data_IF_673866417112
#
_entry.id   IF_673866417112
#
_cell.length_a   1.000
_cell.length_b   1.000
_cell.length_c   1.000
_cell.angle_alpha   90.00
_cell.angle_beta   90.00
_cell.angle_gamma   90.00
#
_symmetry.space_group_name_H-M   'P 1'
#
loop_
_entity.id
_entity.type
_entity.pdbx_description
1 polymer ?
#
# COMPACT_ATOMS: atom_id res chain seq x y z
N UNK A 1 54.21 -53.26 -16.70
CA UNK A 1 52.51 -52.61 -16.81
C UNK A 1 52.50 -51.41 -15.66
N UNK A 2 51.65 -50.40 -16.12
CA UNK A 2 51.68 -49.09 -15.48
C UNK A 2 52.00 -47.81 -16.22
N UNK A 3 52.53 -47.75 -16.81
CA UNK A 3 52.72 -46.41 -17.71
C UNK A 3 51.53 -45.74 -18.27
N UNK A 4 51.04 -46.28 -19.06
CA UNK A 4 50.10 -46.14 -19.80
C UNK A 4 48.71 -45.57 -18.92
N UNK A 5 48.77 -46.21 -17.46
CA UNK A 5 47.52 -46.03 -16.73
C UNK A 5 48.06 -44.56 -15.73
N UNK A 6 49.50 -44.31 -15.17
CA UNK A 6 49.72 -43.15 -14.95
C UNK A 6 49.47 -42.17 -15.87
N UNK A 7 49.59 -42.24 -17.41
CA UNK A 7 48.97 -40.95 -17.93
C UNK A 7 47.89 -41.15 -18.03
N UNK A 8 47.19 -41.50 -18.21
CA UNK A 8 45.58 -41.73 -18.32
C UNK A 8 45.05 -40.94 -16.58
N UNK A 9 45.62 -41.21 -15.68
CA UNK A 9 45.78 -40.66 -14.24
C UNK A 9 45.71 -38.79 -14.48
N UNK A 10 47.18 -38.82 -14.94
CA UNK A 10 47.57 -37.26 -15.29
C UNK A 10 46.56 -36.95 -16.09
N UNK A 11 46.37 -36.85 -17.42
CA UNK A 11 45.73 -36.34 -18.20
C UNK A 11 44.05 -36.23 -17.63
N UNK A 12 43.38 -36.95 -16.80
CA UNK A 12 42.18 -37.21 -16.08
C UNK A 12 42.35 -35.94 -14.98
N UNK A 13 43.06 -35.92 -13.99
CA UNK A 13 43.62 -34.86 -13.12
C UNK A 13 43.94 -33.44 -13.55
N UNK A 14 44.51 -32.92 -14.98
CA UNK A 14 44.47 -32.09 -15.58
C UNK A 14 43.30 -31.41 -16.23
N UNK A 15 42.58 -32.16 -17.01
CA UNK A 15 40.74 -31.96 -16.95
C UNK A 15 40.10 -31.20 -15.88
N UNK A 16 40.21 -32.38 -14.88
CA UNK A 16 39.52 -31.60 -13.77
C UNK A 16 39.87 -30.57 -13.61
N UNK A 17 41.09 -30.30 -13.28
CA UNK A 17 41.64 -28.83 -12.94
C UNK A 17 41.45 -27.59 -13.69
N UNK A 18 41.39 -28.00 -15.13
CA UNK A 18 40.54 -27.24 -16.56
C UNK A 18 39.22 -26.70 -16.13
N UNK A 19 38.48 -27.79 -15.60
CA UNK A 19 37.24 -27.67 -15.47
C UNK A 19 37.08 -26.99 -14.32
N UNK A 20 37.71 -27.26 -13.16
CA UNK A 20 37.26 -26.17 -11.94
C UNK A 20 37.97 -24.47 -11.88
N UNK A 21 38.55 -24.49 -13.10
CA UNK A 21 39.18 -23.43 -13.59
C UNK A 21 37.94 -22.38 -13.72
N UNK A 22 37.49 -23.37 -14.61
CA UNK A 22 36.11 -22.42 -15.83
C UNK A 22 35.43 -22.23 -14.55
N UNK A 23 35.22 -23.27 -13.37
CA UNK A 23 33.82 -23.27 -12.29
C UNK A 23 33.94 -21.97 -11.58
N UNK A 24 35.20 -21.46 -11.68
CA UNK A 24 35.59 -20.75 -10.49
C UNK A 24 35.45 -19.03 -11.11
N UNK A 25 35.34 -18.86 -12.05
CA UNK A 25 35.06 -17.63 -12.99
C UNK A 25 33.67 -16.90 -13.05
N UNK A 26 32.64 -17.91 -12.50
CA UNK A 26 31.23 -17.38 -12.71
C UNK A 26 30.88 -16.64 -11.46
N UNK A 27 31.88 -16.19 -10.42
CA UNK A 27 31.87 -15.21 -9.53
C UNK A 27 33.04 -14.00 -9.28
N UNK A 28 32.44 -12.78 -9.64
CA UNK A 28 33.34 -11.69 -9.84
C UNK A 28 33.85 -11.80 -8.10
N UNK A 29 34.86 -12.36 -7.56
CA UNK A 29 35.35 -11.92 -6.38
C UNK A 29 35.84 -10.78 -6.62
N UNK A 30 34.65 -9.51 -6.00
CA UNK A 30 35.89 -8.06 -5.36
C UNK A 30 35.79 -8.43 -4.10
N UNK A 31 37.13 -8.87 -4.19
CA UNK A 31 38.18 -7.86 -3.51
C UNK A 31 39.47 -7.18 -3.89
N UNK A 32 38.62 -6.37 -4.27
CA UNK A 32 39.58 -4.85 -3.69
C UNK A 32 38.47 -3.99 -2.80
N UNK A 33 38.72 -3.57 -1.46
CA UNK A 33 38.26 -2.46 -1.08
C UNK A 33 38.30 -1.22 -1.52
N UNK A 34 38.46 -1.08 -2.64
CA UNK A 34 38.16 0.84 -2.94
C UNK A 34 36.99 1.24 -2.41
N UNK A 35 38.07 2.19 -0.89
CA UNK A 35 36.87 2.99 -0.26
C UNK A 35 36.25 3.77 -1.49
N UNK A 36 35.65 3.88 -1.93
CA UNK A 36 34.45 4.96 -2.69
C UNK A 36 34.83 5.94 -2.46
N UNK A 37 35.27 7.25 -3.12
CA UNK A 37 35.39 8.73 -2.15
C UNK A 37 34.08 9.00 -1.92
N UNK A 38 33.79 9.92 -0.92
CA UNK A 38 32.56 10.20 -0.45
C UNK A 38 31.72 10.55 -1.58
N UNK A 39 31.66 10.46 -2.71
CA UNK A 39 30.88 10.87 -4.01
C UNK A 39 29.34 11.73 -3.34
N UNK A 40 29.97 12.78 -3.54
CA UNK A 40 28.51 14.00 -2.85
C UNK A 40 27.90 14.02 -4.66
N UNK A 41 26.66 13.59 -4.58
CA UNK A 41 25.75 13.72 -5.91
C UNK A 41 25.23 15.69 -5.73
N UNK A 42 25.62 16.23 -6.38
CA UNK A 42 25.43 17.30 -6.58
C UNK A 42 23.97 18.03 -6.63
N UNK A 43 23.64 19.00 -5.67
CA UNK A 43 22.61 19.51 -5.85
C UNK A 43 21.34 19.28 -7.01
N UNK A 44 22.15 20.03 -8.28
CA UNK A 44 21.21 20.04 -9.57
C UNK A 44 20.65 19.13 -10.07
N UNK A 45 21.66 17.85 -9.62
CA UNK A 45 21.48 16.53 -10.18
C UNK A 45 20.10 15.50 -9.14
N UNK A 46 20.46 16.17 -7.85
CA UNK A 46 19.44 15.91 -6.40
C UNK A 46 18.13 16.31 -7.30
N UNK A 47 18.07 17.71 -7.31
CA UNK A 47 16.84 18.13 -7.53
C UNK A 47 16.26 17.71 -9.21
N UNK A 48 16.91 17.69 -10.28
CA UNK A 48 16.16 17.10 -11.44
C UNK A 48 15.66 15.41 -11.50
N UNK A 49 16.65 14.85 -10.65
CA UNK A 49 16.51 13.38 -10.61
C UNK A 49 15.11 13.13 -9.35
N UNK A 50 15.03 14.31 -8.86
CA UNK A 50 13.70 13.88 -7.89
C UNK A 50 12.34 14.77 -8.22
N UNK A 51 12.50 15.50 -9.56
CA UNK A 51 11.05 16.40 -9.93
C UNK A 51 10.32 15.07 -10.50
N UNK A 52 9.09 15.75 -10.53
CA UNK A 52 7.49 14.75 -10.77
C UNK A 52 8.06 14.13 -12.22
N UNK A 53 7.86 12.82 -11.87
CA UNK A 53 8.23 11.95 -13.44
C UNK A 53 7.45 10.42 -13.26
N UNK A 54 7.42 9.77 -14.07
CA UNK A 54 6.83 8.68 -14.32
C UNK A 54 8.24 7.64 -13.73
N UNK A 55 8.14 7.21 -12.59
CA UNK A 55 9.27 6.05 -11.99
C UNK A 55 8.53 4.73 -12.33
N UNK A 56 9.49 3.46 -12.51
CA UNK A 56 9.25 1.84 -11.91
C UNK A 56 8.85 2.26 -10.68
N UNK A 57 7.87 1.50 -9.87
CA UNK A 57 7.39 1.35 -8.81
C UNK A 57 6.63 -0.10 -8.23
N UNK A 58 7.77 -0.34 -7.25
CA UNK A 58 6.81 -1.86 -6.77
C UNK A 58 5.26 -1.35 -6.08
N UNK A 59 4.50 -2.01 -7.07
CA UNK A 59 2.92 -2.05 -6.33
C UNK A 59 2.61 -3.05 -6.14
N UNK A 60 1.64 -3.39 -5.32
CA UNK A 60 1.00 -4.28 -4.26
C UNK A 60 -0.17 -4.74 -5.25
N UNK A 61 -0.28 -5.93 -5.88
CA UNK A 61 -1.69 -6.51 -6.43
C UNK A 61 -2.25 -5.99 -5.49
N UNK A 62 -3.13 -6.63 -4.40
CA UNK A 62 -3.92 -6.46 -3.52
C UNK A 62 -4.62 -4.58 -3.50
N UNK A 63 -3.97 -3.86 -3.59
CA UNK A 63 -4.11 -2.39 -3.77
C UNK A 63 -4.86 -1.87 -5.28
N UNK A 64 -4.42 -2.44 -5.88
CA UNK A 64 -5.46 -2.44 -7.68
C UNK A 64 -5.99 -3.13 -7.21
N UNK A 65 -6.11 -4.35 -7.27
CA UNK A 65 -7.49 -4.98 -7.03
C UNK A 65 -8.01 -5.56 -5.13
N UNK A 66 -8.69 -4.80 -5.04
CA UNK A 66 -9.18 -5.03 -3.35
C UNK A 66 -10.33 -5.82 -3.52
N UNK A 67 -11.05 -6.36 -4.88
CA UNK A 67 -11.97 -6.78 -4.67
C UNK A 67 -12.06 -8.36 -4.79
N UNK A 68 -10.37 -8.38 -5.32
CA UNK A 68 -10.29 -10.06 -5.56
C UNK A 68 -9.86 -11.30 -3.96
N UNK A 69 -10.29 -11.01 -3.06
CA UNK A 69 -10.09 -11.43 -1.68
C UNK A 69 -9.71 -12.87 -1.10
N UNK A 70 -9.96 -13.36 -2.00
CA UNK A 70 -10.48 -15.14 -2.18
C UNK A 70 -8.92 -15.65 -2.66
N UNK A 71 -8.32 -14.86 -3.37
CA UNK A 71 -6.67 -15.38 -3.81
C UNK A 71 -5.46 -14.56 -3.38
N UNK A 72 -4.51 -15.47 -3.51
CA UNK A 72 -3.21 -15.02 -2.86
C UNK A 72 -2.55 -14.77 -4.73
N UNK A 73 -1.73 -13.78 -4.37
CA UNK A 73 -0.86 -13.30 -5.78
C UNK A 73 0.78 -14.18 -5.94
N UNK A 74 0.96 -14.52 -7.31
CA UNK A 74 2.62 -14.67 -7.22
C UNK A 74 2.75 -14.01 -8.89
N UNK A 75 3.67 -13.12 -8.75
CA UNK A 75 4.43 -12.30 -7.31
C UNK A 75 3.01 -11.70 -6.74
N UNK A 76 3.47 -10.95 -5.51
CA UNK A 76 2.65 -10.25 -4.74
C UNK A 76 2.32 -8.64 -5.10
N UNK A 77 3.33 -8.39 -5.73
CA UNK A 77 3.70 -7.28 -6.12
C UNK A 77 4.09 -7.33 -7.69
N UNK A 78 4.33 -6.01 -8.32
CA UNK A 78 4.94 -5.89 -9.82
C UNK A 78 5.17 -4.57 -9.94
N UNK A 79 6.53 -4.27 -11.31
CA UNK A 79 6.66 -3.10 -11.00
C UNK A 79 6.17 -2.31 -12.35
N UNK A 80 5.62 -0.74 -11.95
CA UNK A 80 4.58 -0.43 -12.93
C UNK A 80 5.08 1.49 -13.07
N UNK A 81 5.22 1.62 -13.87
CA UNK A 81 5.79 3.20 -14.45
C UNK A 81 4.70 3.85 -13.24
N UNK A 82 4.60 4.23 -12.59
CA UNK A 82 3.57 5.28 -11.95
C UNK A 82 4.40 6.86 -11.36
N UNK A 83 3.44 7.98 -11.21
CA UNK A 83 3.91 9.53 -10.91
C UNK A 83 4.55 9.08 -9.50
N UNK A 84 5.54 10.21 -9.39
CA UNK A 84 6.53 10.02 -8.54
C UNK A 84 7.38 11.32 -8.16
N UNK A 85 7.72 11.72 -7.35
CA UNK A 85 8.92 13.29 -7.39
C UNK A 85 8.17 13.61 -6.69
N UNK A 86 8.93 14.92 -6.53
CA UNK A 86 8.94 16.25 -5.61
C UNK A 86 8.04 16.90 -6.80
N UNK A 87 7.51 18.02 -6.42
CA UNK A 87 6.90 19.58 -6.86
C UNK A 87 7.56 21.00 -5.97
N UNK A 88 7.98 21.95 -6.98
CA UNK A 88 8.49 22.78 -6.07
C UNK A 88 7.36 24.09 -4.59
N UNK A 89 6.21 23.41 -4.82
CA UNK A 89 5.41 24.07 -4.24
C UNK A 89 4.43 22.81 -3.30
N UNK A 90 3.87 22.85 -2.26
CA UNK A 90 3.54 21.90 -1.33
C UNK A 90 1.77 21.72 -1.20
N UNK A 91 1.33 23.16 -1.46
CA UNK A 91 0.04 22.96 -2.43
C UNK A 91 0.08 22.32 -4.01
N UNK A 92 1.00 22.01 -4.28
CA UNK A 92 1.32 21.04 -5.45
C UNK A 92 1.41 19.70 -5.46
N UNK A 93 0.71 18.77 -6.22
CA UNK A 93 0.50 16.87 -6.18
C UNK A 93 1.37 16.72 -7.30
N UNK A 94 2.46 15.49 -7.49
CA UNK A 94 2.11 14.68 -8.66
C UNK A 94 1.37 13.71 -9.73
N UNK A 95 1.01 14.52 -10.13
CA UNK A 95 -0.35 13.39 -10.99
C UNK A 95 -0.35 12.77 -12.26
N UNK A 96 -0.62 11.65 -12.76
CA UNK A 96 -0.60 11.29 -14.24
C UNK A 96 -1.60 12.19 -14.69
N UNK A 97 -1.26 12.52 -16.17
CA UNK A 97 -1.70 13.21 -17.44
C UNK A 97 -2.12 12.25 -18.43
N UNK A 98 -1.31 11.30 -18.39
CA UNK A 98 -1.71 10.30 -19.63
C UNK A 98 -1.37 8.90 -19.17
N UNK A 99 -2.15 7.90 -19.20
CA UNK A 99 -2.32 7.03 -18.74
C UNK A 99 -2.37 5.65 -19.54
N UNK A 100 -2.10 4.26 -19.42
CA UNK A 100 -2.32 3.33 -20.56
C UNK A 100 -2.33 2.29 -19.59
N UNK A 101 -2.92 0.86 -20.24
CA UNK A 101 -3.02 -0.09 -19.45
C UNK A 101 -2.15 -0.98 -19.56
N UNK A 102 -1.32 -1.94 -19.03
CA UNK A 102 -0.40 -3.16 -19.34
C UNK A 102 -0.75 -4.62 -19.17
N UNK A 103 -0.78 -5.45 -19.72
CA UNK A 103 -1.42 -7.01 -19.02
C UNK A 103 0.04 -7.40 -18.55
N UNK A 104 -0.23 -8.70 -17.67
CA UNK A 104 1.05 -9.08 -17.27
C UNK A 104 0.32 -10.28 -16.23
N UNK A 105 1.85 -11.69 -16.91
CA UNK A 105 0.92 -12.65 -16.18
C UNK A 105 1.47 -12.84 -14.98
N UNK A 106 -0.33 -13.26 -14.08
CA UNK A 106 -0.10 -13.20 -12.41
C UNK A 106 -0.46 -14.96 -11.99
N UNK A 107 0.20 -15.86 -11.41
CA UNK A 107 -0.52 -17.00 -10.94
C UNK A 107 -1.42 -16.51 -9.48
N UNK A 108 -2.66 -16.68 -9.66
CA UNK A 108 -3.32 -17.29 -9.24
C UNK A 108 -3.70 -17.97 -7.94
N UNK A 109 -3.70 -17.94 -6.76
CA UNK A 109 -4.29 -19.43 -5.95
C UNK A 109 -5.13 -19.23 -4.81
N UNK A 110 -5.86 -20.10 -5.41
CA UNK A 110 -6.84 -20.44 -4.42
C UNK A 110 -7.12 -20.86 -3.13
N UNK A 111 -7.19 -20.72 -2.28
CA UNK A 111 -7.06 -22.02 -0.85
C UNK A 111 -7.23 -23.08 -1.45
N UNK A 112 -7.09 -24.44 -1.19
CA UNK A 112 -7.44 -25.85 -1.08
C UNK A 112 -7.99 -26.09 -2.46
N UNK A 113 -7.67 -25.39 -3.96
CA UNK A 113 -7.64 -25.73 -4.94
C UNK A 113 -6.54 -25.60 -6.02
N UNK A 114 -6.61 -25.13 -7.67
CA UNK A 114 -5.48 -24.87 -7.91
C UNK A 114 -4.87 -23.39 -8.40
N UNK A 115 -3.40 -23.68 -8.45
CA UNK A 115 -3.02 -22.51 -9.04
C UNK A 115 -2.92 -21.94 -10.60
N UNK A 116 -3.20 -20.95 -11.31
CA UNK A 116 -3.42 -21.14 -12.56
C UNK A 116 -2.55 -19.62 -12.89
N UNK A 117 -2.28 -19.18 -14.02
CA UNK A 117 -1.78 -18.43 -14.58
C UNK A 117 -2.35 -17.54 -15.61
N UNK A 118 -3.02 -16.42 -14.42
CA UNK A 118 -3.80 -15.66 -15.74
C UNK A 118 -3.38 -13.93 -15.92
N UNK A 119 -3.51 -13.63 -17.10
CA UNK A 119 -3.60 -12.28 -17.68
C UNK A 119 -4.30 -11.25 -16.82
N UNK A 120 -3.34 -10.26 -16.25
CA UNK A 120 -3.96 -9.38 -15.18
C UNK A 120 -3.80 -7.55 -16.20
N UNK A 121 -4.55 -7.29 -16.18
CA UNK A 121 -4.46 -5.69 -16.34
C UNK A 121 -3.84 -4.85 -15.73
N UNK A 122 -2.84 -3.54 -15.44
CA UNK A 122 -2.47 -2.88 -14.69
C UNK A 122 -2.45 -1.21 -15.41
N UNK A 123 -2.83 0.31 -15.04
CA UNK A 123 -2.32 1.00 -15.08
C UNK A 123 -1.26 1.62 -15.06
N UNK A 124 -0.80 2.14 -16.23
CA UNK A 124 0.49 2.73 -15.97
C UNK A 124 0.50 3.81 -16.15
N UNK A 125 1.40 4.79 -15.97
CA UNK A 125 0.84 6.14 -16.18
C UNK A 125 2.24 6.89 -17.06
N UNK A 126 1.91 7.31 -18.45
CA UNK A 126 3.40 7.73 -19.58
C UNK A 126 3.57 9.33 -19.02
N UNK A 127 3.22 9.80 -18.34
CA UNK A 127 2.80 11.59 -18.57
C UNK A 127 2.51 11.78 -17.01
N UNK A 128 3.17 12.69 -16.56
CA UNK A 128 2.99 13.03 -15.11
C UNK A 128 3.27 14.80 -15.03
N UNK A 129 2.52 15.18 -13.94
CA UNK A 129 2.70 17.02 -13.98
C UNK A 129 2.57 17.47 -12.66
N UNK A 130 2.95 18.55 -11.83
CA UNK A 130 2.44 19.28 -10.97
C UNK A 130 1.30 19.91 -11.02
N UNK A 131 0.14 19.21 -10.57
CA UNK A 131 -1.37 20.12 -10.34
C UNK A 131 -1.43 20.61 -9.03
N UNK A 132 -2.23 21.38 -8.72
CA UNK A 132 -2.77 22.22 -7.10
C UNK A 132 -3.91 20.32 -6.73
N UNK A 133 -3.41 20.67 -5.38
CA UNK A 133 -3.86 19.64 -4.76
C UNK A 133 -5.37 20.35 -4.51
N UNK A 134 -6.48 19.13 -4.77
CA UNK A 134 -7.40 19.82 -4.37
C UNK A 134 -7.99 20.21 -3.01
N UNK A 135 -8.57 20.71 -2.70
CA UNK A 135 -8.28 21.55 -1.26
C UNK A 135 -9.57 19.65 -0.51
N UNK A 136 -8.71 18.81 0.25
CA UNK A 136 -9.57 18.17 0.41
C UNK A 136 -10.62 18.87 1.48
N UNK A 137 -11.93 18.51 0.92
CA UNK A 137 -13.15 19.11 2.05
C UNK A 137 -12.66 17.66 3.71
N UNK A 138 -12.15 18.59 4.33
CA UNK A 138 -11.82 18.09 5.50
C UNK A 138 -12.96 18.02 6.38
N UNK A 139 -13.76 17.00 6.14
CA UNK A 139 -15.04 16.45 6.57
C UNK A 139 -15.15 17.40 8.25
N UNK A 140 -16.06 18.76 7.74
CA UNK A 140 -15.71 19.33 9.14
C UNK A 140 -16.55 18.86 9.62
N UNK A 141 -15.73 18.40 11.18
CA UNK A 141 -16.12 17.88 12.20
C UNK A 141 -17.04 18.29 12.66
N UNK A 142 -18.53 17.69 12.29
CA UNK A 142 -20.08 18.97 12.84
C UNK A 142 -19.48 19.10 13.66
N UNK A 143 -19.23 20.71 13.89
CA UNK A 143 -19.96 20.96 14.81
C UNK A 143 -21.21 21.43 15.48
N UNK A 144 -21.92 19.98 15.45
CA UNK A 144 -23.08 20.09 16.29
C UNK A 144 -22.50 20.40 18.06
N UNK A 145 -23.26 21.36 18.49
CA UNK A 145 -23.18 21.68 20.11
C UNK A 145 -24.05 20.14 20.72
N UNK A 146 -22.99 20.03 22.00
CA UNK A 146 -23.90 18.75 22.37
C UNK A 146 -25.40 18.72 23.01
N UNK A 147 -26.10 18.03 22.80
CA UNK A 147 -27.47 18.16 23.05
C UNK A 147 -27.65 18.30 24.49
N UNK A 148 -26.79 17.73 25.43
CA UNK A 148 -26.50 18.36 26.88
C UNK A 148 -25.42 17.97 27.45
N UNK A 149 -24.90 19.39 28.17
CA UNK A 149 -23.56 19.44 28.74
C UNK A 149 -23.28 18.30 29.86
N UNK A 150 -24.33 18.51 30.45
CA UNK A 150 -24.05 17.26 31.86
C UNK A 150 -24.55 15.33 31.11
N UNK A 151 -25.54 15.64 30.57
CA UNK A 151 -25.83 14.40 30.28
C UNK A 151 -26.32 13.95 28.87
N UNK A 152 -25.43 13.96 27.91
CA UNK A 152 -24.85 13.38 27.22
C UNK A 152 -25.00 12.08 26.54
N UNK A 153 -25.28 11.47 27.65
CA UNK A 153 -25.22 9.65 27.48
C UNK A 153 -27.28 9.08 27.83
N UNK A 154 -27.99 10.18 27.72
CA UNK A 154 -29.00 10.44 27.32
C UNK A 154 -29.65 10.56 26.31
N UNK A 155 -28.97 11.33 25.66
CA UNK A 155 -29.14 11.61 23.91
C UNK A 155 -28.38 11.38 22.85
N UNK A 156 -29.45 10.83 21.47
CA UNK A 156 -28.71 10.90 20.59
C UNK A 156 -29.05 11.76 19.60
N UNK A 157 -27.67 12.06 19.10
CA UNK A 157 -27.98 13.33 17.66
C UNK A 157 -27.30 12.56 16.51
N UNK A 158 -28.28 13.40 16.05
CA UNK A 158 -28.10 13.08 14.09
C UNK A 158 -26.94 13.57 13.73
N UNK A 159 -25.61 13.24 13.29
CA UNK A 159 -24.72 13.82 12.88
C UNK A 159 -25.04 14.76 11.62
N UNK A 160 -25.88 15.00 11.02
CA UNK A 160 -26.00 15.18 9.50
C UNK A 160 -27.02 16.89 9.71
N UNK A 161 -27.83 16.50 10.91
CA UNK A 161 -28.82 17.18 11.13
C UNK A 161 -28.74 18.19 12.50
N UNK A 162 -28.09 17.60 13.41
CA UNK A 162 -27.61 18.01 14.70
C UNK A 162 -28.71 17.82 15.34
N UNK A 163 -29.65 17.59 15.23
CA UNK A 163 -30.93 16.76 15.59
C UNK A 163 -30.80 15.73 17.16
N UNK A 164 -31.55 16.00 18.29
CA UNK A 164 -31.13 15.43 19.74
C UNK A 164 -32.59 15.19 19.75
N UNK A 165 -32.23 13.79 20.06
CA UNK A 165 -33.74 12.95 20.46
C UNK A 165 -33.25 11.80 21.61
N UNK A 166 -33.83 11.66 22.46
CA UNK A 166 -33.98 10.55 23.65
C UNK A 166 -33.68 9.46 23.17
N UNK A 167 -32.34 8.71 24.05
CA UNK A 167 -32.12 7.40 23.56
C UNK A 167 -32.79 6.17 24.10
N UNK A 168 -33.67 6.07 24.84
CA UNK A 168 -34.74 5.83 25.51
C UNK A 168 -35.94 6.46 25.21
N UNK A 169 -36.76 5.57 24.68
CA UNK A 169 -38.38 5.42 24.25
C UNK A 169 -39.04 5.57 25.43
N UNK A 170 -40.36 6.15 25.47
CA UNK A 170 -41.29 5.58 26.60
C UNK A 170 -42.08 4.64 26.68
N UNK A 171 -42.10 3.51 26.23
CA UNK A 171 -42.35 1.85 26.10
C UNK A 171 -41.22 1.22 27.27
N UNK A 172 -39.87 1.98 27.58
CA UNK A 172 -39.46 1.57 28.34
C UNK A 172 -39.06 2.27 29.56
N UNK A 173 -39.48 3.52 29.47
CA UNK A 173 -40.06 4.38 30.86
C UNK A 173 -40.88 3.26 31.35
N UNK A 174 -42.30 2.91 30.72
CA UNK A 174 -43.34 2.38 31.12
C UNK A 174 -43.65 1.17 31.73
N UNK A 175 -42.10 0.09 30.96
CA UNK A 175 -42.61 -1.10 31.92
C UNK A 175 -41.32 -0.88 32.89
N UNK A 176 -41.41 0.36 33.59
CA UNK A 176 -40.72 0.30 35.05
C UNK A 176 -41.65 1.32 35.86
N UNK A 177 -42.85 1.92 35.04
CA UNK A 177 -44.16 2.26 35.66
C UNK A 177 -43.49 3.67 35.95
N UNK A 178 -42.52 4.51 35.21
CA UNK A 178 -42.46 5.63 34.79
C UNK A 178 -42.36 5.93 33.62
N UNK A 179 -42.82 7.40 33.47
CA UNK A 179 -42.63 8.24 32.73
C UNK A 179 -41.36 9.09 31.83
N UNK A 180 -41.28 8.77 30.51
CA UNK A 180 -40.19 9.82 29.38
C UNK A 180 -40.72 10.97 30.00
N UNK A 181 -39.67 11.59 30.23
CA UNK A 181 -39.46 13.39 30.33
C UNK A 181 -38.73 13.65 29.07
N UNK A 182 -39.65 13.82 28.31
CA UNK A 182 -39.03 14.32 26.79
C UNK A 182 -37.95 15.33 26.60
N UNK A 183 -38.25 16.66 27.75
CA UNK A 183 -37.16 17.36 27.70
C UNK A 183 -35.98 17.27 28.17
N UNK A 184 -35.58 16.09 29.07
CA UNK A 184 -34.45 15.25 29.82
C UNK A 184 -34.34 14.35 30.12
N UNK A 185 -34.54 13.33 28.64
CA UNK A 185 -34.72 12.11 28.76
C UNK A 185 -34.57 11.17 29.72
N UNK A 186 -35.08 11.40 30.82
CA UNK A 186 -35.02 10.83 31.66
C UNK A 186 -36.47 9.55 32.34
N UNK A 187 -36.89 8.67 32.63
CA UNK A 187 -37.67 8.05 33.14
C UNK A 187 -38.12 8.96 34.97
N UNK A 188 -39.35 9.81 34.60
CA UNK A 188 -39.67 10.36 35.92
C UNK A 188 -40.39 9.74 36.46
N UNK A 189 -41.22 9.75 37.95
CA UNK A 189 -42.14 9.43 38.62
C UNK A 189 -43.51 9.95 37.49
N UNK A 190 -44.47 9.63 37.48
CA UNK A 190 -46.32 10.41 36.81
C UNK A 190 -46.23 11.21 37.77
N UNK A 191 -46.00 12.61 37.26
CA UNK A 191 -46.58 13.74 38.26
C UNK A 191 -48.34 13.48 38.58
N UNK A 192 -48.67 13.58 39.80
CA UNK A 192 -49.89 13.59 40.06
C UNK A 192 -50.83 14.85 39.87
#
# INVERSE_FOLDING_TARGET
MNFLLTWIHCGLAALLYFHNAKVLQAAPAQEDGEKQPDEVIPFMTVFERSACRPIETMVDIYQEYPDEVEYMFKPSCVLLMKCGGFCNDEALECVPTEVYNVSMEIMKLRHFQSQHIQLMSFQQHSKCQCRQKKPMRIKQENHCEPCSERRKHLYKQDPLTCKCSCKFTDSRCKSKQLELNERTCRCDKPRR
#
